data_IF_180541017417
#
_entry.id   IF_180541017417
#
_cell.length_a   1.000
_cell.length_b   1.000
_cell.length_c   1.000
_cell.angle_alpha   90.00
_cell.angle_beta   90.00
_cell.angle_gamma   90.00
#
_symmetry.space_group_name_H-M   'P 1'
#
loop_
_entity.id
_entity.type
_entity.pdbx_description
1 polymer ?
#
# COMPACT_ATOMS: atom_id res chain seq x y z
N UNK A 1 0.42 -11.89 -12.14
CA UNK A 1 0.08 -10.99 -10.87
C UNK A 1 1.42 -9.58 -10.99
N UNK A 2 1.02 -8.20 -10.62
CA UNK A 2 2.56 -7.44 -11.04
C UNK A 2 3.17 -7.26 -9.01
N UNK A 3 4.11 -7.82 -9.03
CA UNK A 3 4.56 -7.16 -7.68
C UNK A 3 4.86 -5.94 -7.63
N UNK A 4 4.73 -4.92 -7.50
CA UNK A 4 4.99 -3.48 -7.74
C UNK A 4 6.29 -3.61 -5.82
N UNK A 5 7.18 -3.71 -6.28
CA UNK A 5 8.63 -3.35 -5.62
C UNK A 5 9.13 -2.69 -6.09
N UNK A 6 8.91 -0.58 -5.96
CA UNK A 6 9.89 0.25 -6.27
C UNK A 6 11.29 0.34 -5.32
N UNK A 7 12.16 0.46 -6.07
CA UNK A 7 13.67 0.74 -5.56
C UNK A 7 13.91 1.65 -6.17
N UNK A 8 14.39 2.62 -5.24
CA UNK A 8 15.14 3.86 -5.83
C UNK A 8 16.90 3.88 -5.53
N UNK A 9 17.97 4.15 -6.30
CA UNK A 9 18.71 4.10 -5.77
C UNK A 9 19.47 5.39 -6.20
N UNK A 10 20.31 5.77 -5.83
CA UNK A 10 21.03 6.52 -5.72
C UNK A 10 22.41 6.51 -5.48
N UNK A 11 23.24 6.60 -6.68
CA UNK A 11 24.60 6.77 -7.19
C UNK A 11 25.29 5.42 -7.75
N UNK A 12 26.40 5.48 -8.89
CA UNK A 12 27.52 4.96 -9.30
C UNK A 12 28.51 4.69 -8.67
N UNK A 13 28.67 3.47 -8.28
CA UNK A 13 29.69 3.36 -8.04
C UNK A 13 30.77 1.64 -8.71
N UNK A 14 31.86 2.21 -8.97
CA UNK A 14 32.51 0.95 -10.08
C UNK A 14 33.29 -0.19 -8.98
N UNK A 15 32.41 -1.09 -8.37
CA UNK A 15 32.85 -2.14 -7.69
C UNK A 15 32.12 -3.02 -7.91
N UNK A 16 31.81 -4.22 -7.73
CA UNK A 16 30.77 -5.37 -7.50
C UNK A 16 30.27 -5.07 -5.80
N UNK A 17 29.62 -4.11 -5.94
CA UNK A 17 29.24 -4.27 -4.50
C UNK A 17 27.47 -4.06 -4.99
N UNK A 18 27.13 -5.04 -4.29
CA UNK A 18 25.19 -4.65 -4.06
C UNK A 18 24.73 -3.72 -4.32
N UNK A 19 23.80 -3.54 -5.09
CA UNK A 19 23.45 -2.39 -5.05
C UNK A 19 22.54 -1.58 -3.75
N UNK A 20 22.66 -0.51 -3.45
CA UNK A 20 22.36 0.34 -2.87
C UNK A 20 21.54 0.94 -2.48
N UNK A 21 20.40 0.23 -2.13
CA UNK A 21 19.03 1.13 -2.25
C UNK A 21 18.98 1.68 -0.62
N UNK A 22 18.47 3.09 -1.38
CA UNK A 22 17.97 4.62 -0.07
C UNK A 22 17.06 4.16 0.50
N UNK A 23 15.75 3.90 -0.13
CA UNK A 23 14.23 3.65 -0.10
C UNK A 23 14.02 2.45 -0.04
N UNK A 24 13.65 1.30 0.38
CA UNK A 24 12.80 0.59 -0.48
C UNK A 24 11.20 0.49 -0.43
N UNK A 25 10.20 0.39 -1.14
CA UNK A 25 8.83 1.09 -0.56
C UNK A 25 7.81 -0.39 -1.33
N UNK A 26 7.37 -1.34 -0.84
CA UNK A 26 6.72 -2.59 -0.89
C UNK A 26 5.01 -2.80 -0.74
N UNK A 27 4.45 -3.23 -1.81
CA UNK A 27 3.21 -2.84 -1.78
C UNK A 27 2.73 -4.81 -2.05
N UNK A 28 2.95 -5.41 -1.33
CA UNK A 28 2.40 -7.12 -1.54
C UNK A 28 1.15 -7.39 -1.65
N UNK A 29 0.24 -8.29 -2.64
CA UNK A 29 -0.84 -8.48 -3.48
C UNK A 29 -1.55 -8.10 -1.63
N UNK A 30 -2.59 -7.92 -1.48
CA UNK A 30 -3.81 -7.60 -0.58
C UNK A 30 -4.56 -8.51 -1.05
N UNK A 31 -5.42 -8.88 -2.03
CA UNK A 31 -6.34 -9.83 -2.50
C UNK A 31 -6.33 -11.52 -1.09
N UNK A 32 -4.93 -11.79 -1.07
CA UNK A 32 -4.32 -12.85 -0.46
C UNK A 32 -5.43 -13.28 0.97
N UNK A 33 -5.09 -11.66 1.70
CA UNK A 33 -5.19 -11.27 2.77
C UNK A 33 -6.78 -10.40 3.52
N UNK A 34 -6.99 -10.09 1.90
CA UNK A 34 -8.70 -9.53 2.25
C UNK A 34 -9.89 -10.01 3.17
N UNK A 35 -10.04 -9.33 3.89
CA UNK A 35 -11.64 -10.12 4.80
C UNK A 35 -12.96 -10.09 3.66
N UNK A 36 -12.59 -9.36 3.12
CA UNK A 36 -13.61 -9.22 1.82
C UNK A 36 -13.92 -10.51 1.22
N UNK A 37 -13.18 -11.63 0.77
CA UNK A 37 -13.05 -12.74 0.89
C UNK A 37 -14.47 -13.25 1.47
N UNK A 38 -14.13 -13.33 2.54
CA UNK A 38 -15.38 -13.86 3.43
C UNK A 38 -16.98 -14.09 2.95
N UNK A 39 -16.83 -12.73 2.74
CA UNK A 39 -18.42 -12.48 1.61
C UNK A 39 -18.92 -13.95 0.56
N UNK A 40 -17.87 -14.32 0.14
CA UNK A 40 -17.74 -15.39 -1.32
C UNK A 40 -18.11 -16.57 -0.93
N UNK A 41 -17.61 -16.64 0.47
CA UNK A 41 -18.06 -18.15 0.98
C UNK A 41 -19.44 -18.74 0.90
N UNK A 42 -19.55 -19.71 0.15
CA UNK A 42 -20.87 -20.62 -0.12
C UNK A 42 -20.79 -20.09 -1.75
N UNK A 43 -19.97 -19.39 -2.24
CA UNK A 43 -20.50 -18.92 -4.15
C UNK A 43 -19.32 -19.22 -4.43
N UNK A 44 -19.39 -19.86 -5.75
CA UNK A 44 -18.12 -19.99 -6.56
C UNK A 44 -17.04 -20.75 -6.10
N UNK A 45 -17.27 -22.06 -5.38
CA UNK A 45 -16.61 -23.10 -4.76
C UNK A 45 -15.77 -22.42 -3.42
N UNK A 46 -16.13 -21.59 -3.17
CA UNK A 46 -15.35 -20.71 -1.90
C UNK A 46 -15.91 -21.11 -0.47
N UNK A 47 -14.19 -21.91 0.20
CA UNK A 47 -15.18 -22.12 1.63
C UNK A 47 -13.84 -21.38 2.52
N UNK A 48 -14.09 -21.22 3.80
CA UNK A 48 -12.78 -20.67 4.78
C UNK A 48 -11.57 -21.78 4.59
N UNK A 49 -12.06 -22.75 4.71
CA UNK A 49 -10.32 -23.30 4.14
C UNK A 49 -9.63 -23.01 2.40
N UNK A 50 -10.44 -22.90 1.70
CA UNK A 50 -9.53 -22.45 0.36
C UNK A 50 -9.64 -20.61 0.34
N UNK A 51 -10.02 -20.37 1.30
CA UNK A 51 -9.35 -18.87 1.52
C UNK A 51 -8.50 -18.96 2.42
N UNK A 52 -8.19 -19.56 3.36
CA UNK A 52 -7.38 -19.82 4.16
C UNK A 52 -5.96 -20.37 3.34
N UNK A 53 -6.06 -21.84 2.85
CA UNK A 53 -4.92 -22.39 1.76
C UNK A 53 -4.25 -21.13 1.15
N UNK A 54 -5.48 -20.58 0.50
CA UNK A 54 -4.79 -19.48 -0.28
C UNK A 54 -3.81 -18.19 -0.19
N UNK A 55 -4.23 -17.96 0.88
CA UNK A 55 -3.27 -16.54 2.09
C UNK A 55 -2.05 -17.47 2.42
N UNK A 56 -2.30 -18.38 2.63
CA UNK A 56 -0.85 -19.67 3.56
C UNK A 56 -0.09 -19.80 2.20
N UNK A 57 -0.14 -20.39 1.18
CA UNK A 57 0.21 -20.86 0.13
C UNK A 57 0.76 -20.13 -1.31
N UNK A 58 -0.33 -18.56 -0.88
CA UNK A 58 0.81 -17.60 -1.77
C UNK A 58 0.47 -16.43 -1.07
N UNK A 59 -0.32 -15.92 -0.26
CA UNK A 59 0.21 -14.47 0.57
C UNK A 59 1.23 -14.53 1.33
N UNK A 60 1.37 -15.56 2.20
CA UNK A 60 2.64 -15.39 3.53
C UNK A 60 3.62 -15.79 2.38
N UNK A 61 3.92 -16.58 1.71
CA UNK A 61 5.34 -16.42 1.17
C UNK A 61 5.41 -15.35 0.12
N UNK A 62 5.01 -14.40 -0.17
CA UNK A 62 5.18 -13.35 -0.69
C UNK A 62 5.77 -11.96 0.38
N UNK A 63 4.72 -12.08 1.22
CA UNK A 63 5.23 -11.10 2.44
C UNK A 63 6.62 -11.81 2.95
N UNK A 64 6.72 -12.89 3.28
CA UNK A 64 8.44 -13.02 3.07
C UNK A 64 9.23 -12.94 2.52
N UNK A 65 9.09 -13.07 1.18
CA UNK A 65 9.80 -12.62 0.43
C UNK A 65 10.60 -10.99 0.01
N UNK A 66 9.36 -10.26 0.27
CA UNK A 66 9.47 -8.64 0.65
C UNK A 66 10.37 -8.73 1.98
N UNK A 67 10.26 -9.03 3.22
CA UNK A 67 10.97 -9.08 4.26
C UNK A 67 12.26 -9.33 3.93
N UNK A 68 12.60 -10.72 3.30
CA UNK A 68 13.94 -10.47 3.17
C UNK A 68 14.62 -10.11 2.11
N UNK A 69 13.86 -9.17 1.49
CA UNK A 69 14.26 -8.15 0.38
C UNK A 69 14.82 -7.47 0.43
N UNK A 70 14.10 -6.97 2.01
CA UNK A 70 14.37 -5.76 3.10
C UNK A 70 15.83 -5.88 3.76
N UNK A 71 15.77 -7.00 4.43
CA UNK A 71 16.52 -7.51 4.68
C UNK A 71 18.09 -7.60 4.54
N UNK A 72 18.14 -8.12 3.17
CA UNK A 72 18.82 -8.72 2.05
C UNK A 72 19.62 -7.01 1.99
N UNK A 73 18.84 -6.29 1.57
CA UNK A 73 19.07 -4.83 0.64
C UNK A 73 20.00 -3.96 2.15
N UNK A 74 19.37 -4.08 3.02
CA UNK A 74 19.45 -3.20 4.32
C UNK A 74 19.06 -2.28 3.71
N UNK A 75 18.37 -1.42 3.38
CA UNK A 75 17.96 0.41 2.54
C UNK A 75 17.92 0.82 3.87
N UNK A 76 18.23 2.55 3.72
CA UNK A 76 18.07 3.62 5.13
C UNK A 76 16.77 3.62 5.48
N UNK A 77 15.77 3.28 4.55
CA UNK A 77 14.39 3.46 5.01
C UNK A 77 13.27 2.61 4.20
N UNK A 78 12.63 1.62 4.92
CA UNK A 78 11.85 1.36 3.61
C UNK A 78 10.33 1.07 4.43
N UNK A 79 9.36 1.33 3.52
CA UNK A 79 8.01 0.96 3.96
C UNK A 79 7.21 -0.52 3.14
N UNK A 80 6.31 -0.62 3.69
CA UNK A 80 5.34 -2.14 3.84
C UNK A 80 4.03 -1.31 3.77
N UNK A 81 3.05 -1.55 2.69
CA UNK A 81 2.13 -0.58 2.65
C UNK A 81 0.64 -2.28 2.12
N UNK A 82 0.04 -2.21 2.77
CA UNK A 82 -1.12 -3.02 2.80
C UNK A 82 -2.69 -2.58 3.71
N UNK A 83 -4.28 -2.85 2.91
CA UNK A 83 -5.25 -2.26 3.81
C UNK A 83 -4.86 -2.51 5.34
N UNK A 84 -5.48 -1.70 5.59
CA UNK A 84 -5.41 -1.97 7.55
C UNK A 84 -6.26 -2.65 7.98
N UNK A 85 -7.54 -3.01 6.88
CA UNK A 85 -8.39 -4.36 7.63
C UNK A 85 -8.36 -5.73 7.41
N UNK A 86 -7.08 -5.94 6.60
CA UNK A 86 -6.13 -6.88 5.88
C UNK A 86 -5.97 -7.98 6.74
N UNK A 87 -5.24 -9.02 6.81
CA UNK A 87 -4.81 -10.34 7.59
C UNK A 87 -3.43 -9.85 7.64
N UNK A 88 -2.76 -9.24 6.88
CA UNK A 88 -1.50 -9.41 6.65
C UNK A 88 -0.58 -8.79 8.38
N UNK A 89 -1.54 -8.41 8.81
CA UNK A 89 -0.84 -7.60 10.13
C UNK A 89 -0.37 -8.89 10.99
N UNK A 90 -1.26 -10.12 11.10
CA UNK A 90 -0.91 -11.30 12.05
C UNK A 90 0.40 -12.05 11.03
N UNK A 91 0.75 -11.53 10.43
CA UNK A 91 2.23 -12.18 10.02
C UNK A 91 3.54 -10.81 9.58
N UNK A 92 2.99 -10.26 10.55
CA UNK A 92 4.13 -8.90 10.74
C UNK A 92 4.68 -9.20 11.94
N UNK A 93 5.96 -8.70 12.45
CA UNK A 93 6.13 -8.43 13.88
C UNK A 93 5.40 -7.65 14.54
N UNK A 94 5.07 -8.10 15.39
CA UNK A 94 4.02 -6.81 16.32
C UNK A 94 5.11 -5.73 16.85
N UNK A 95 6.08 -5.91 16.87
CA UNK A 95 7.05 -4.80 17.29
C UNK A 95 7.23 -3.66 15.90
N UNK A 96 7.09 -4.19 15.17
CA UNK A 96 7.48 -3.02 13.88
C UNK A 96 6.57 -2.13 13.74
N UNK A 97 7.18 -0.53 13.79
CA UNK A 97 6.21 0.31 13.88
C UNK A 97 5.56 0.78 12.81
N UNK A 98 4.11 1.07 12.73
CA UNK A 98 3.26 1.53 11.34
C UNK A 98 2.77 2.82 11.49
N UNK A 99 2.33 3.41 10.93
CA UNK A 99 1.49 4.40 10.25
C UNK A 99 0.15 3.86 9.73
N UNK A 100 -0.85 4.47 10.35
CA UNK A 100 -2.39 4.31 9.77
C UNK A 100 -2.86 5.37 9.17
N UNK A 101 -3.04 5.47 7.49
CA UNK A 101 -3.70 6.45 7.39
C UNK A 101 -4.65 6.39 6.47
N UNK A 102 -5.60 7.37 6.09
CA UNK A 102 -6.98 7.28 5.28
C UNK A 102 -6.38 8.01 3.85
N UNK A 103 -6.47 7.36 2.39
CA UNK A 103 -6.24 8.01 1.56
C UNK A 103 -7.20 9.38 0.64
N UNK A 104 -8.27 9.23 1.34
CA UNK A 104 -8.82 10.89 0.98
C UNK A 104 -8.22 11.78 1.76
N UNK A 105 -7.20 11.79 2.64
CA UNK A 105 -6.28 12.99 2.84
C UNK A 105 -5.86 13.27 2.67
N UNK A 106 -5.30 12.28 1.36
CA UNK A 106 -4.54 12.83 0.29
C UNK A 106 -3.95 13.29 -0.83
N UNK A 107 -5.64 13.05 -1.35
CA UNK A 107 -5.95 12.65 -3.02
C UNK A 107 -7.49 13.43 -2.39
N UNK A 108 -7.86 13.54 -3.95
CA UNK A 108 -9.14 14.31 -4.39
C UNK A 108 -9.92 12.74 -5.02
N UNK A 109 -9.52 11.57 -4.61
CA UNK A 109 -10.21 10.52 -5.03
C UNK A 109 -11.89 10.17 -4.88
N UNK A 110 -12.20 10.74 -3.84
CA UNK A 110 -13.07 10.77 -3.32
C UNK A 110 -13.94 9.55 -1.72
N UNK A 111 -12.71 8.67 -2.36
CA UNK A 111 -12.61 7.65 -1.41
C UNK A 111 -12.01 7.51 -0.13
N UNK A 112 -12.18 6.36 1.11
CA UNK A 112 -11.61 5.93 1.96
C UNK A 112 -11.02 5.02 1.59
N UNK A 113 -9.63 4.73 1.76
CA UNK A 113 -9.04 3.51 1.78
C UNK A 113 -8.02 3.31 2.53
N UNK A 114 -8.54 2.96 3.99
CA UNK A 114 -7.79 2.90 5.57
C UNK A 114 -6.30 1.79 4.87
N UNK A 115 -4.81 2.48 5.02
CA UNK A 115 -3.89 1.77 4.71
C UNK A 115 -3.09 2.20 5.80
N UNK A 116 -2.70 0.54 6.37
CA UNK A 116 -1.69 0.30 7.28
C UNK A 116 -0.21 0.47 6.28
N UNK A 117 0.83 1.00 6.54
CA UNK A 117 2.55 1.05 6.33
C UNK A 117 2.88 0.91 7.93
N UNK A 118 3.95 0.08 7.40
CA UNK A 118 5.14 -0.98 8.05
C UNK A 118 5.68 0.15 7.56
N UNK A 119 7.08 0.38 8.69
CA UNK A 119 8.37 1.42 8.47
C UNK A 119 9.53 1.04 9.18
N UNK A 120 10.52 0.76 8.70
CA UNK A 120 11.76 0.88 9.39
C UNK A 120 12.94 1.80 8.77
N UNK A 121 13.93 1.65 9.58
CA UNK A 121 15.21 2.46 9.56
C UNK A 121 14.45 4.11 9.73
N UNK A 122 15.41 5.54 8.88
CA UNK A 122 15.11 6.28 8.68
C UNK A 122 14.10 7.06 9.12
N UNK A 123 13.31 7.32 9.14
CA UNK A 123 11.58 8.37 9.18
C UNK A 123 11.89 9.40 9.12
N UNK A 124 10.98 10.69 8.68
CA UNK A 124 11.09 11.97 8.72
C UNK A 124 9.83 12.00 9.92
N UNK A 125 10.49 12.60 10.71
CA UNK A 125 10.19 12.82 12.44
C UNK A 125 8.94 13.90 11.97
N UNK A 126 8.92 15.04 11.13
CA UNK A 126 7.93 15.69 10.91
C UNK A 126 6.37 14.80 10.63
N UNK A 127 6.35 13.75 9.75
CA UNK A 127 4.91 13.23 9.16
C UNK A 127 4.23 13.03 10.64
N UNK A 128 2.87 13.32 9.75
CA UNK A 128 1.75 13.13 10.78
C UNK A 128 0.64 12.49 9.84
N UNK A 129 0.45 11.20 10.01
CA UNK A 129 -0.65 10.48 10.26
C UNK A 129 -1.82 10.86 9.70
N UNK A 130 -2.69 10.74 8.72
CA UNK A 130 -3.91 11.93 8.95
C UNK A 130 -4.86 10.54 8.45
N UNK A 131 -5.88 10.52 9.64
CA UNK A 131 -7.13 9.85 9.36
C UNK A 131 -8.14 10.61 9.28
N UNK A 132 -9.09 10.04 8.59
CA UNK A 132 -10.09 11.00 7.73
C UNK A 132 -11.44 10.77 9.22
N UNK A 133 -12.08 11.56 9.75
CA UNK A 133 -13.37 11.65 10.64
C UNK A 133 -14.20 11.66 9.72
N UNK A 134 -14.32 12.06 8.67
CA UNK A 134 -15.34 12.09 7.55
C UNK A 134 -15.39 13.97 7.23
N UNK A 135 -14.37 14.32 7.52
CA UNK A 135 -13.94 15.49 7.14
C UNK A 135 -13.11 15.95 5.99
N UNK A 136 -13.01 15.33 4.49
CA UNK A 136 -12.14 15.23 3.99
C UNK A 136 -12.99 16.00 2.76
N UNK A 137 -13.85 16.36 2.93
CA UNK A 137 -14.84 17.46 2.21
C UNK A 137 -15.06 16.70 0.85
N UNK A 138 -15.18 15.12 0.19
CA UNK A 138 -15.82 14.14 0.07
C UNK A 138 -16.92 13.04 0.68
N UNK A 139 -17.40 13.56 1.36
CA UNK A 139 -18.43 13.40 2.39
C UNK A 139 -19.84 13.79 2.16
N UNK A 140 -21.00 12.73 1.91
CA UNK A 140 -22.25 13.06 1.63
C UNK A 140 -23.07 12.10 1.87
N UNK A 141 -23.97 12.44 3.18
CA UNK A 141 -25.26 11.64 4.07
C UNK A 141 -24.34 10.90 4.58
N UNK A 142 -22.98 11.45 5.20
CA UNK A 142 -21.92 10.41 6.67
C UNK A 142 -21.38 9.02 5.61
N UNK A 143 -21.09 9.38 4.23
CA UNK A 143 -20.59 8.24 3.80
C UNK A 143 -19.55 9.30 2.48
N UNK A 144 -18.31 8.59 1.92
CA UNK A 144 -17.81 8.42 1.10
C UNK A 144 -18.43 8.49 -0.39
N UNK A 145 -18.40 9.41 -1.36
CA UNK A 145 -18.96 9.58 -2.52
C UNK A 145 -18.59 8.44 -3.22
N UNK A 146 -17.09 8.10 -3.42
CA UNK A 146 -17.02 7.02 -3.97
C UNK A 146 -17.00 5.61 -3.55
N UNK A 147 -16.88 4.44 -4.31
CA UNK A 147 -15.96 3.24 -3.89
C UNK A 147 -14.16 3.36 -4.34
N UNK A 148 -13.69 2.77 -3.27
CA UNK A 148 -12.07 2.14 -3.68
C UNK A 148 -12.18 1.62 -4.86
N UNK A 149 -13.42 0.97 -5.51
CA UNK A 149 -13.27 0.66 -6.96
C UNK A 149 -13.17 2.03 -8.23
N UNK A 150 -13.55 2.73 -7.74
CA UNK A 150 -13.45 4.49 -8.66
C UNK A 150 -14.96 4.13 -8.65
N UNK A 151 -15.67 3.22 -8.24
CA UNK A 151 -17.47 3.90 -9.03
C UNK A 151 -18.23 4.73 -7.80
N UNK A 152 -19.05 5.61 -8.19
CA UNK A 152 -19.93 6.83 -7.13
C UNK A 152 -20.56 6.19 -6.60
N UNK A 153 -20.83 5.88 -5.23
CA UNK A 153 -21.81 5.34 -4.14
C UNK A 153 -23.20 5.53 -4.94
N UNK A 154 -24.02 4.58 -4.96
CA UNK A 154 -25.55 4.70 -5.48
C UNK A 154 -26.11 4.24 -7.02
N UNK A 155 -25.03 4.45 -7.25
CA UNK A 155 -24.47 3.58 -8.80
C UNK A 155 -24.84 2.19 -8.69
N UNK A 156 -25.63 1.17 -9.01
CA UNK A 156 -25.58 -0.11 -9.41
C UNK A 156 -24.59 -0.59 -10.35
N UNK A 157 -23.35 -1.34 -10.28
CA UNK A 157 -22.82 -1.46 -11.08
C UNK A 157 -23.44 -2.29 -12.11
N UNK A 158 -24.68 -2.79 -11.77
CA UNK A 158 -25.81 -3.77 -12.79
C UNK A 158 -26.00 -2.74 -13.72
N UNK A 159 -25.70 -3.06 -15.00
CA UNK A 159 -25.72 -2.53 -16.13
C UNK A 159 -24.74 -1.82 -17.53
N UNK A 160 -23.55 -1.26 -16.83
CA UNK A 160 -22.53 -0.63 -17.54
C UNK A 160 -21.33 -1.82 -16.92
N UNK A 161 -21.15 -2.43 -18.08
CA UNK A 161 -19.79 -3.33 -18.45
C UNK A 161 -18.58 -2.90 -17.74
N UNK A 162 -18.94 -3.22 -15.85
CA UNK A 162 -17.82 -2.26 -15.46
C UNK A 162 -16.73 -3.40 -15.31
N UNK A 163 -15.70 -3.30 -16.49
CA UNK A 163 -14.39 -3.98 -16.21
C UNK A 163 -13.89 -3.75 -15.25
N UNK A 164 -13.43 -5.09 -15.07
CA UNK A 164 -12.79 -5.05 -13.55
C UNK A 164 -11.55 -4.34 -13.32
N UNK A 165 -11.56 -2.90 -13.51
CA UNK A 165 -10.85 -1.96 -13.43
C UNK A 165 -10.16 -1.71 -12.43
N UNK A 166 -9.17 -2.86 -11.79
CA UNK A 166 -8.44 -3.02 -10.39
C UNK A 166 -7.56 -1.81 -10.16
N UNK A 167 -7.10 -0.62 -11.55
CA UNK A 167 -6.34 0.37 -11.07
C UNK A 167 -6.52 0.66 -9.75
N UNK A 168 -7.99 2.01 -9.50
CA UNK A 168 -8.07 2.27 -8.56
C UNK A 168 -7.66 2.16 -7.18
N UNK A 169 -7.55 0.33 -7.30
CA UNK A 169 -7.10 -0.13 -5.44
C UNK A 169 -6.29 -0.24 -5.33
N UNK A 170 -5.27 0.11 -6.27
CA UNK A 170 -3.53 -0.21 -6.23
C UNK A 170 -2.93 1.19 -6.57
N UNK A 171 -3.53 2.33 -6.81
CA UNK A 171 -3.02 3.19 -6.58
C UNK A 171 -2.69 3.85 -5.22
N UNK A 172 -1.49 4.58 -4.94
CA UNK A 172 -1.11 5.07 -3.66
C UNK A 172 -1.06 6.82 -3.97
N UNK A 173 -1.19 7.51 -3.01
CA UNK A 173 -1.43 8.97 -2.98
C UNK A 173 0.24 9.47 -3.25
N UNK A 174 0.30 9.88 -3.89
CA UNK A 174 1.90 10.84 -4.74
C UNK A 174 1.93 11.87 -3.62
N UNK A 175 1.25 12.52 -3.24
CA UNK A 175 1.72 13.65 -1.87
C UNK A 175 1.73 12.42 -0.72
N UNK A 176 1.23 11.39 -0.41
CA UNK A 176 1.87 10.47 0.81
C UNK A 176 3.17 10.47 0.92
N UNK A 177 3.23 9.67 -0.22
CA UNK A 177 5.15 9.20 -0.80
C UNK A 177 5.67 10.54 -0.47
N UNK A 178 5.59 11.57 -0.97
CA UNK A 178 6.32 12.62 -0.58
C UNK A 178 6.52 13.20 0.60
N UNK A 179 5.50 13.25 1.19
CA UNK A 179 5.69 13.22 2.89
C UNK A 179 6.24 12.77 3.23
N UNK A 180 6.12 11.44 2.95
CA UNK A 180 6.91 10.25 3.70
C UNK A 180 8.44 10.46 3.73
N UNK A 181 8.83 10.61 2.48
CA UNK A 181 10.27 10.54 1.79
C UNK A 181 10.74 12.08 2.20
N UNK A 182 10.03 12.99 2.95
CA UNK A 182 10.52 14.27 2.63
C UNK A 182 10.80 14.08 4.29
N UNK A 183 12.61 13.52 3.75
CA UNK A 183 13.67 13.65 4.23
C UNK A 183 14.03 15.00 4.51
N UNK A 184 14.43 15.87 5.60
CA UNK A 184 15.11 17.41 6.14
C UNK A 184 15.50 17.37 4.72
N UNK A 185 15.21 18.34 3.71
CA UNK A 185 16.04 18.65 2.68
C UNK A 185 17.70 18.82 2.89
N UNK A 186 18.33 17.63 2.54
CA UNK A 186 19.60 18.12 2.61
C UNK A 186 20.11 18.06 0.66
N UNK A 187 20.30 19.39 0.44
CA UNK A 187 20.49 19.56 -1.30
C UNK A 187 21.01 19.53 -2.17
N UNK A 188 21.12 18.07 -2.07
CA UNK A 188 21.99 16.66 -2.70
C UNK A 188 21.25 15.93 -3.68
N UNK A 189 19.59 16.00 -3.42
CA UNK A 189 19.23 15.24 -4.33
C UNK A 189 18.63 15.94 -6.22
N UNK A 190 19.28 16.69 -6.62
CA UNK A 190 19.19 17.30 -8.04
C UNK A 190 18.79 15.69 -8.99
N UNK A 191 17.13 15.90 -9.01
CA UNK A 191 16.64 14.64 -9.88
C UNK A 191 17.25 14.92 -11.28
N UNK A 192 17.86 14.32 -12.30
CA UNK A 192 18.21 14.52 -13.39
C UNK A 192 16.60 15.03 -14.25
N UNK A 193 17.15 16.14 -14.80
CA UNK A 193 16.23 16.39 -15.74
C UNK A 193 15.68 15.75 -17.10
N UNK A 194 15.03 14.71 -17.52
CA UNK A 194 14.50 14.53 -18.58
C UNK A 194 14.69 16.10 -19.83
N UNK A 195 15.95 15.79 -20.70
CA UNK A 195 15.85 16.61 -21.81
C UNK A 195 16.01 15.01 -23.32
#
# INVERSE_FOLDING_TARGET
MRQSVVMYYSGITNSLRLAVFDVIWASPPCETFSTVRRSNIGRNGYTKESIYADMIERGVPILRKTQEIIDYFQPKTWFLENPQTGLMKNYIDPFISFYDVDYCKYTDWGYRKRTRIWYGGVQNENFIPRLCEKDCGFVENNRHVMHVTGTPKGKSSKGQGGGNNRAPRYRIPSVLIQELLSLPYTEDLCLPSDT
#
